data_IF_732219024227
#
_entry.id   IF_732219024227
#
_cell.length_a   1.000
_cell.length_b   1.000
_cell.length_c   1.000
_cell.angle_alpha   90.00
_cell.angle_beta   90.00
_cell.angle_gamma   90.00
#
_symmetry.space_group_name_H-M   'P 1'
#
loop_
_entity.id
_entity.type
_entity.pdbx_description
1 polymer ?
#
# COMPACT_ATOMS: atom_id res chain seq x y z
N UNK A 1 -11.00 15.06 -24.34
CA UNK A 1 -10.79 14.15 -22.54
C UNK A 1 -9.75 13.14 -22.81
N UNK A 2 -8.52 12.74 -22.28
CA UNK A 2 -7.97 11.68 -23.27
C UNK A 2 -8.03 10.82 -22.27
N UNK A 3 -8.81 9.67 -22.46
CA UNK A 3 -8.59 8.24 -21.63
C UNK A 3 -7.56 8.07 -20.95
N UNK A 4 -7.30 7.74 -19.97
CA UNK A 4 -5.83 7.01 -19.25
C UNK A 4 -6.19 5.69 -19.23
N UNK A 5 -5.43 4.92 -20.49
CA UNK A 5 -5.11 3.40 -19.56
C UNK A 5 -4.67 3.28 -17.94
N UNK A 6 -5.15 2.28 -17.58
CA UNK A 6 -4.75 2.02 -16.25
C UNK A 6 -3.27 1.88 -16.17
N UNK A 7 -2.44 1.61 -17.07
CA UNK A 7 -0.85 1.45 -17.20
C UNK A 7 -0.64 2.95 -17.47
N UNK A 8 -1.22 4.19 -17.46
CA UNK A 8 -1.24 5.43 -17.47
C UNK A 8 -0.94 6.00 -16.12
N UNK A 9 -1.32 4.93 -14.89
CA UNK A 9 -1.68 6.10 -13.60
C UNK A 9 -1.01 5.69 -12.61
N UNK A 10 -0.14 7.09 -12.54
CA UNK A 10 1.09 6.37 -10.92
C UNK A 10 0.41 5.37 -10.41
N UNK A 11 1.32 4.68 -9.45
CA UNK A 11 1.16 3.80 -8.51
C UNK A 11 1.04 4.48 -7.04
N UNK A 12 0.36 4.47 -5.98
CA UNK A 12 0.51 5.26 -5.00
C UNK A 12 0.41 3.58 -4.32
N UNK A 13 1.42 3.37 -3.82
CA UNK A 13 1.69 2.46 -2.69
C UNK A 13 1.85 2.86 -1.42
N UNK A 14 0.38 2.21 -0.40
CA UNK A 14 0.19 2.46 0.33
C UNK A 14 0.07 1.56 1.73
N UNK A 15 1.21 2.49 2.67
CA UNK A 15 1.97 1.23 3.92
C UNK A 15 0.78 2.06 5.16
N UNK A 16 -0.04 0.68 5.73
CA UNK A 16 -0.36 0.79 6.78
C UNK A 16 0.12 1.18 7.83
N UNK A 17 -0.83 2.10 8.97
CA UNK A 17 0.01 2.71 10.15
C UNK A 17 -0.56 1.38 11.06
N UNK A 18 -0.17 1.74 12.48
CA UNK A 18 0.18 0.39 13.57
C UNK A 18 1.33 0.26 13.94
N UNK A 19 2.68 1.06 13.43
CA UNK A 19 3.13 0.92 14.28
C UNK A 19 4.41 -0.92 13.70
N UNK A 20 3.43 -1.43 12.75
CA UNK A 20 3.99 -2.95 12.30
C UNK A 20 3.65 -3.84 13.70
N UNK A 21 2.67 -3.50 14.43
CA UNK A 21 2.43 -3.76 15.69
C UNK A 21 0.17 -4.14 15.42
N UNK A 22 -0.05 -3.95 14.47
CA UNK A 22 -1.70 -3.37 13.98
C UNK A 22 -1.56 -2.79 12.94
N UNK A 23 -3.33 -3.76 12.24
CA UNK A 23 -3.66 -2.87 10.87
C UNK A 23 -3.91 -4.36 10.52
N UNK A 24 -3.93 -3.77 8.76
CA UNK A 24 -3.85 -4.71 7.50
C UNK A 24 -4.76 -4.23 6.72
N UNK A 25 -5.30 -5.16 5.90
CA UNK A 25 -6.02 -5.22 4.20
C UNK A 25 -7.41 -4.26 4.89
N UNK A 26 -8.37 -4.93 5.86
CA UNK A 26 -9.41 -4.57 6.56
C UNK A 26 -9.66 -3.33 6.99
N UNK A 27 -9.07 -2.72 8.09
CA UNK A 27 -8.82 -1.16 8.56
C UNK A 27 -8.20 -0.50 7.17
N UNK A 28 -7.64 -0.77 6.08
CA UNK A 28 -7.04 0.40 5.45
C UNK A 28 -7.29 0.55 4.04
N UNK A 29 -8.18 -0.54 3.53
CA UNK A 29 -8.78 -0.30 2.30
C UNK A 29 -9.64 1.09 2.21
N UNK A 30 -10.17 1.12 3.13
CA UNK A 30 -11.16 2.06 3.07
C UNK A 30 -10.30 3.89 3.15
N UNK A 31 -9.05 3.85 3.35
CA UNK A 31 -7.78 4.99 2.95
C UNK A 31 -7.95 4.88 1.13
N UNK A 32 -7.64 3.93 1.02
CA UNK A 32 -7.30 3.83 -0.80
C UNK A 32 -8.55 4.20 -1.29
N UNK A 33 -9.54 3.55 -0.88
CA UNK A 33 -10.96 3.89 -1.84
C UNK A 33 -11.61 5.24 -1.33
N UNK A 34 -11.02 6.23 -0.16
CA UNK A 34 -11.23 7.12 -0.14
C UNK A 34 -10.38 8.07 -1.00
N UNK A 35 -8.92 8.09 -1.54
CA UNK A 35 -8.12 8.84 -2.35
C UNK A 35 -8.36 8.47 -3.67
N UNK A 36 -8.65 7.45 -3.81
CA UNK A 36 -8.01 7.24 -5.51
C UNK A 36 -9.27 7.20 -6.50
N UNK A 37 -10.55 7.83 -5.68
CA UNK A 37 -11.04 9.22 -6.97
C UNK A 37 -10.84 10.11 -6.69
N UNK A 38 -10.21 11.00 -5.68
CA UNK A 38 -9.29 12.38 -5.64
C UNK A 38 -8.52 12.43 -6.44
N UNK A 39 -6.97 11.30 -6.41
CA UNK A 39 -6.21 11.02 -7.54
C UNK A 39 -5.99 10.49 -8.56
N UNK A 40 -5.78 11.10 -9.87
CA UNK A 40 -5.72 9.77 -11.01
C UNK A 40 -4.52 8.82 -10.65
N UNK A 41 -4.63 7.99 -9.62
CA UNK A 41 -3.24 7.30 -9.19
C UNK A 41 -3.95 5.63 -9.03
N UNK A 42 -3.21 4.48 -9.38
CA UNK A 42 -3.59 3.15 -9.27
C UNK A 42 -3.16 3.20 -7.35
N UNK A 43 -3.90 2.82 -6.70
CA UNK A 43 -3.73 2.39 -5.37
C UNK A 43 -3.34 0.75 -5.01
N UNK A 44 -2.23 0.84 -4.53
CA UNK A 44 -1.72 -0.77 -3.97
C UNK A 44 -1.38 -0.78 -2.18
N UNK A 45 -2.78 -1.43 -1.70
CA UNK A 45 -2.71 -1.85 -0.39
C UNK A 45 -1.57 -2.59 -0.25
N UNK A 46 -0.81 -2.45 0.78
CA UNK A 46 0.46 -3.37 1.19
C UNK A 46 0.17 -4.01 2.28
N UNK A 47 -0.03 -5.57 2.75
CA UNK A 47 -0.40 -6.43 3.52
C UNK A 47 1.05 -6.68 3.82
N UNK A 48 1.59 -5.95 4.87
CA UNK A 48 3.24 -6.23 5.00
C UNK A 48 2.93 -7.31 6.79
N UNK A 49 3.84 -8.03 6.84
CA UNK A 49 3.61 -8.75 7.91
C UNK A 49 4.32 -8.12 9.47
N UNK A 50 3.50 -8.25 10.52
CA UNK A 50 3.34 -8.00 11.91
C UNK A 50 4.27 -8.27 12.65
N UNK A 51 4.69 -7.57 13.76
CA UNK A 51 5.84 -8.15 14.48
C UNK A 51 5.44 -8.98 15.39
N UNK A 52 4.22 -9.03 15.55
CA UNK A 52 3.80 -9.99 16.91
C UNK A 52 3.95 -11.46 16.54
N UNK A 53 3.93 -11.58 14.77
CA UNK A 53 4.45 -12.76 14.40
C UNK A 53 5.47 -12.77 13.57
N UNK A 54 5.79 -11.72 13.04
CA UNK A 54 7.59 -11.90 12.17
C UNK A 54 8.21 -10.75 13.07
N UNK A 55 9.30 -11.10 14.16
CA UNK A 55 10.37 -9.68 14.41
C UNK A 55 11.26 -8.93 13.42
N UNK A 56 11.23 -7.57 13.73
CA UNK A 56 12.25 -6.86 12.69
C UNK A 56 13.03 -7.22 12.68
N UNK A 57 13.30 -7.49 11.60
CA UNK A 57 12.81 -6.30 10.26
C UNK A 57 12.12 -6.98 8.73
N UNK A 58 11.33 -8.55 9.67
CA UNK A 58 10.55 -8.70 8.22
C UNK A 58 9.61 -7.76 7.60
N UNK A 59 8.58 -7.18 8.35
CA UNK A 59 7.48 -6.70 7.86
C UNK A 59 8.18 -5.28 6.74
N UNK A 60 8.99 -4.62 7.70
CA UNK A 60 9.70 -3.33 6.62
C UNK A 60 10.11 -3.84 6.07
N UNK A 61 11.29 -5.14 5.47
CA UNK A 61 11.71 -5.69 4.00
C UNK A 61 10.76 -5.70 3.15
N UNK A 62 9.22 -6.21 3.84
CA UNK A 62 8.14 -6.50 3.22
C UNK A 62 7.46 -5.30 1.95
N UNK A 63 7.92 -4.34 3.12
CA UNK A 63 7.42 -2.65 3.23
C UNK A 63 8.30 -2.43 1.61
N UNK A 64 9.71 -2.64 2.02
CA UNK A 64 11.16 -1.89 1.02
C UNK A 64 11.15 -2.58 -0.21
N UNK A 65 10.62 -3.90 -0.22
CA UNK A 65 10.49 -5.01 -1.63
C UNK A 65 9.40 -4.36 -2.23
N UNK A 66 7.83 -3.96 -1.97
CA UNK A 66 6.76 -3.70 -2.63
C UNK A 66 7.74 -1.98 -3.50
N UNK A 67 8.23 -1.39 -2.16
CA UNK A 67 8.44 -0.20 -2.87
C UNK A 67 9.68 -0.21 -4.43
N UNK A 68 10.05 -1.42 -3.98
CA UNK A 68 11.33 -1.55 -5.00
C UNK A 68 10.79 -2.49 -6.48
N UNK A 69 9.71 -2.69 -6.14
CA UNK A 69 8.49 -3.59 -7.15
C UNK A 69 7.41 -2.95 -8.21
N UNK A 70 7.20 -1.57 -7.24
CA UNK A 70 6.53 -0.63 -8.12
C UNK A 70 7.48 0.34 -8.48
N UNK A 71 8.41 0.28 -8.41
CA UNK A 71 9.57 1.56 -8.60
C UNK A 71 10.39 1.14 -10.09
#
# INVERSE_FOLDING_TARGET
>A
MATLSVTDLPLLIYLHGGGYVTGGQETDDKACRALAPQIPVLALNVEYRLVTEHPFPIGFEDSFDVVRWGS
#
